data_IF_925269547367
#
_entry.id   IF_925269547367
#
_cell.length_a   1.000
_cell.length_b   1.000
_cell.length_c   1.000
_cell.angle_alpha   90.00
_cell.angle_beta   90.00
_cell.angle_gamma   90.00
#
_symmetry.space_group_name_H-M   'P 1'
#
loop_
_entity.id
_entity.type
_entity.pdbx_description
1 polymer ?
#
# COMPACT_ATOMS: atom_id res chain seq x y z
N UNK A 1 -54.15 78.96 32.64
CA UNK A 1 -52.86 78.43 32.64
C UNK A 1 -52.34 78.74 31.56
N UNK A 2 -51.52 79.06 31.27
CA UNK A 2 -49.80 79.14 31.87
C UNK A 2 -49.36 80.64 31.70
N UNK A 3 -49.70 81.66 32.37
CA UNK A 3 -48.22 82.37 33.19
C UNK A 3 -46.83 82.08 32.18
N UNK A 4 -46.36 83.26 32.10
CA UNK A 4 -44.56 83.79 32.53
C UNK A 4 -44.25 84.59 31.42
N UNK A 5 -44.53 85.99 31.50
CA UNK A 5 -43.85 86.90 32.38
C UNK A 5 -41.94 86.76 32.03
N UNK A 6 -41.77 87.57 30.98
CA UNK A 6 -40.14 87.80 30.61
C UNK A 6 -40.06 89.51 31.17
N UNK A 7 -38.69 89.66 32.23
CA UNK A 7 -38.63 91.17 32.57
C UNK A 7 -37.20 91.35 31.26
N UNK A 8 -37.51 93.10 31.22
CA UNK A 8 -36.51 93.50 30.99
C UNK A 8 -35.37 93.93 32.00
N UNK A 9 -34.17 93.85 31.17
CA UNK A 9 -32.68 94.25 31.89
C UNK A 9 -32.23 94.95 31.13
N UNK A 10 -31.94 95.92 31.56
CA UNK A 10 -30.97 97.05 30.75
C UNK A 10 -29.05 97.00 30.73
N UNK A 11 -28.78 96.89 29.51
CA UNK A 11 -27.61 96.70 29.17
C UNK A 11 -26.44 98.08 30.01
N UNK A 12 -25.69 97.47 30.88
CA UNK A 12 -24.68 98.29 31.28
C UNK A 12 -22.91 97.54 30.99
N UNK A 13 -22.77 98.71 30.28
CA UNK A 13 -20.90 97.98 29.59
C UNK A 13 -20.44 98.61 31.23
N UNK A 14 -19.59 97.20 31.51
CA UNK A 14 -18.13 97.29 32.07
C UNK A 14 -17.06 97.23 31.73
N UNK A 15 -16.33 97.82 31.37
CA UNK A 15 -14.81 97.81 30.95
C UNK A 15 -14.26 97.54 31.83
N UNK A 16 -13.22 96.37 31.67
CA UNK A 16 -11.96 95.67 32.64
C UNK A 16 -11.03 95.12 31.23
N UNK A 17 -9.98 95.95 32.18
CA UNK A 17 -9.08 95.88 31.02
C UNK A 17 -8.06 94.96 30.62
N UNK A 18 -7.29 94.81 29.19
CA UNK A 18 -6.36 93.84 28.87
C UNK A 18 -5.17 93.53 30.00
N UNK A 19 -5.28 91.97 30.44
CA UNK A 19 -3.75 91.84 31.26
C UNK A 19 -3.79 90.62 29.86
N UNK A 20 -1.95 90.61 29.20
CA UNK A 20 -2.18 89.97 28.42
C UNK A 20 -1.14 89.20 29.34
N UNK A 21 -1.34 87.63 28.99
CA UNK A 21 -0.68 86.06 29.76
C UNK A 21 -0.20 85.77 28.26
N UNK A 22 1.34 86.30 27.88
CA UNK A 22 1.70 85.17 26.87
C UNK A 22 1.61 83.48 27.40
N UNK A 23 0.78 82.66 26.63
CA UNK A 23 1.05 81.47 26.69
C UNK A 23 1.88 80.91 25.65
N UNK A 24 2.51 80.01 26.16
CA UNK A 24 3.58 79.54 25.16
C UNK A 24 2.84 78.76 24.35
N UNK A 25 3.01 78.57 23.12
CA UNK A 25 2.55 77.73 22.00
C UNK A 25 3.63 76.50 22.51
N UNK A 26 3.60 75.39 22.49
CA UNK A 26 4.25 74.19 22.20
C UNK A 26 4.19 73.78 21.15
N UNK A 27 5.09 73.18 20.13
CA UNK A 27 5.00 73.09 18.79
C UNK A 27 3.92 71.79 18.97
N UNK A 28 2.60 71.57 18.22
CA UNK A 28 1.64 70.66 18.06
C UNK A 28 2.79 70.01 17.16
N UNK A 29 2.67 68.60 17.88
CA UNK A 29 3.55 67.43 17.40
C UNK A 29 2.31 66.87 16.61
N UNK A 30 2.70 67.00 14.97
CA UNK A 30 1.87 66.15 13.92
C UNK A 30 2.41 64.96 14.01
N UNK A 31 1.28 64.23 14.86
CA UNK A 31 1.15 62.73 14.98
C UNK A 31 1.11 62.45 12.96
N UNK A 32 2.37 62.36 12.78
CA UNK A 32 2.52 61.09 11.52
C UNK A 32 1.43 60.20 11.25
N UNK A 33 0.63 60.02 10.29
CA UNK A 33 -0.28 58.72 10.15
C UNK A 33 0.05 57.46 10.33
N UNK A 34 -0.57 57.00 11.33
CA UNK A 34 -0.64 55.22 11.93
C UNK A 34 -0.43 54.67 10.42
N UNK A 35 0.52 54.02 9.57
CA UNK A 35 0.17 53.41 8.82
C UNK A 35 -0.04 52.43 9.70
N UNK A 36 -1.22 51.69 9.95
CA UNK A 36 -1.18 50.24 10.02
C UNK A 36 -0.73 49.31 9.12
N UNK A 37 0.81 48.64 9.52
CA UNK A 37 0.91 47.63 9.21
C UNK A 37 0.43 46.50 9.38
N UNK A 38 -0.65 46.39 8.77
CA UNK A 38 -1.47 45.00 8.45
C UNK A 38 -0.23 44.27 8.25
N UNK A 39 0.21 43.39 9.29
CA UNK A 39 1.30 42.28 9.47
C UNK A 39 0.47 41.37 8.48
N UNK A 40 0.91 41.06 7.33
CA UNK A 40 0.69 40.53 6.36
C UNK A 40 0.95 39.12 6.66
N UNK A 41 -0.38 38.19 6.87
CA UNK A 41 0.59 36.79 7.13
C UNK A 41 0.83 35.89 5.79
N UNK A 42 2.23 35.41 6.12
CA UNK A 42 3.19 35.06 5.10
C UNK A 42 3.67 33.83 5.77
N UNK A 43 3.40 32.50 4.47
CA UNK A 43 3.93 31.26 4.74
C UNK A 43 2.77 30.42 5.76
N UNK A 44 3.43 29.58 6.25
CA UNK A 44 2.15 28.55 7.08
C UNK A 44 1.34 29.10 8.09
N UNK A 45 0.21 29.43 7.63
CA UNK A 45 -0.67 29.81 9.19
C UNK A 45 -1.78 29.04 8.98
N UNK A 46 -1.56 29.24 10.71
CA UNK A 46 -3.00 27.88 11.25
C UNK A 46 -3.84 28.56 11.57
N UNK A 47 -5.57 28.82 11.51
CA UNK A 47 -6.48 29.51 11.63
C UNK A 47 -7.49 28.29 11.91
N UNK A 48 -7.34 28.46 13.66
CA UNK A 48 -8.48 27.45 14.30
C UNK A 48 -7.77 25.95 14.87
N UNK A 49 -8.24 25.43 13.69
CA UNK A 49 -7.81 23.97 13.71
C UNK A 49 -7.36 23.62 12.15
N UNK A 50 -7.16 24.43 11.45
CA UNK A 50 -6.93 24.02 9.65
C UNK A 50 -5.47 24.87 9.74
N UNK A 51 -4.88 24.32 8.83
CA UNK A 51 -3.79 24.86 8.11
C UNK A 51 -3.82 25.35 6.77
N UNK A 52 -2.91 26.54 6.79
CA UNK A 52 -3.02 27.46 5.30
C UNK A 52 -1.75 27.51 5.04
N UNK A 53 -1.25 28.05 3.70
CA UNK A 53 -0.10 28.96 3.43
C UNK A 53 -0.42 30.13 2.37
N UNK A 54 0.04 31.05 3.08
CA UNK A 54 -0.26 32.64 2.34
C UNK A 54 1.03 32.87 1.38
N UNK A 55 0.77 33.33 0.34
CA UNK A 55 2.44 33.75 -0.28
C UNK A 55 3.01 35.28 -0.15
N UNK A 56 3.61 36.05 -0.52
CA UNK A 56 4.38 36.96 0.28
C UNK A 56 4.02 38.16 0.29
N UNK A 57 2.56 38.59 -0.51
CA UNK A 57 1.52 39.47 -0.49
C UNK A 57 0.30 39.36 0.45
N UNK A 58 0.35 38.31 1.12
CA UNK A 58 -0.83 37.48 1.98
C UNK A 58 -2.37 37.31 1.57
N UNK A 59 -1.66 36.49 0.28
CA UNK A 59 -2.97 35.77 -0.76
C UNK A 59 -3.15 34.36 -0.65
N UNK A 60 -4.08 33.39 0.13
CA UNK A 60 -4.22 31.61 0.06
C UNK A 60 -3.15 31.06 -1.23
N UNK A 61 -2.25 30.10 -1.69
CA UNK A 61 -1.99 29.53 -1.97
C UNK A 61 -2.97 28.14 -2.12
N UNK A 62 -3.13 27.76 -3.45
CA UNK A 62 -4.37 26.78 -3.62
C UNK A 62 -3.59 25.57 -4.80
N UNK A 63 -4.11 24.69 -4.30
CA UNK A 63 -3.23 23.20 -5.51
C UNK A 63 -2.01 22.59 -4.60
N UNK A 64 -1.11 22.16 -5.73
CA UNK A 64 0.40 21.75 -4.66
C UNK A 64 0.95 23.16 -4.67
N UNK A 65 1.74 22.63 -3.53
CA UNK A 65 2.52 23.23 -2.65
C UNK A 65 4.03 22.53 -2.78
N UNK A 66 5.10 23.49 -2.91
CA UNK A 66 6.38 22.71 -2.58
C UNK A 66 6.97 23.55 -1.36
N UNK A 67 7.42 22.70 -0.20
CA UNK A 67 7.98 23.62 0.73
C UNK A 67 8.99 23.00 1.12
N UNK A 68 10.35 23.54 1.40
CA UNK A 68 11.63 23.20 1.94
C UNK A 68 11.62 21.82 1.56
N UNK A 69 11.22 20.97 0.72
CA UNK A 69 11.70 19.75 -0.49
C UNK A 69 9.92 19.17 0.21
N UNK A 70 9.34 19.58 0.80
CA UNK A 70 8.19 18.41 1.38
C UNK A 70 7.08 18.77 0.20
N UNK A 71 5.85 18.02 -0.18
CA UNK A 71 4.60 18.35 -0.82
C UNK A 71 3.71 18.48 0.01
N UNK A 72 3.01 19.47 -0.14
CA UNK A 72 1.55 19.56 0.23
C UNK A 72 0.35 19.92 -1.24
N UNK A 73 -0.95 19.57 -0.56
CA UNK A 73 -1.89 20.32 -1.47
C UNK A 73 -2.94 21.10 -0.59
N UNK A 74 -3.15 21.91 -1.11
CA UNK A 74 -4.34 23.42 -0.61
C UNK A 74 -5.41 22.94 -1.27
N UNK A 75 -6.75 22.95 -0.31
CA UNK A 75 -7.97 22.76 -1.08
C UNK A 75 -8.20 23.93 -2.53
N UNK A 76 -9.47 24.12 -2.69
CA UNK A 76 -9.72 25.42 -3.45
C UNK A 76 -10.40 26.56 -2.20
N UNK A 77 -10.48 26.02 -1.05
CA UNK A 77 -10.64 27.16 -0.46
C UNK A 77 -9.34 27.32 0.70
N UNK A 78 -8.18 26.83 -0.01
CA UNK A 78 -7.05 26.83 1.02
C UNK A 78 -5.91 26.27 1.94
N UNK A 79 -7.35 25.34 2.25
CA UNK A 79 -7.03 24.55 3.50
C UNK A 79 -6.32 23.79 3.39
N UNK A 80 -5.41 22.81 4.06
CA UNK A 80 -4.17 21.93 3.53
C UNK A 80 -5.08 20.55 4.28
N UNK A 81 -4.71 19.42 2.93
CA UNK A 81 -4.76 18.27 3.30
C UNK A 81 -4.08 17.70 4.22
N UNK A 82 -4.26 16.71 5.01
CA UNK A 82 -3.79 16.09 6.06
C UNK A 82 -4.54 14.74 6.17
N UNK A 83 -3.81 13.84 6.45
CA UNK A 83 -4.24 12.51 6.73
C UNK A 83 -5.50 11.86 6.19
N UNK A 84 -5.13 11.97 4.76
CA UNK A 84 -6.08 11.95 3.79
C UNK A 84 -5.64 11.76 2.24
N UNK A 85 -6.18 10.95 1.37
CA UNK A 85 -6.38 10.84 0.15
C UNK A 85 -6.73 12.13 -0.38
N UNK A 86 -6.02 12.21 -1.88
CA UNK A 86 -6.23 12.73 -2.90
C UNK A 86 -6.14 12.31 -4.20
N UNK A 87 -7.82 12.55 -5.22
CA UNK A 87 -7.47 11.42 -6.39
C UNK A 87 -6.94 13.12 -7.53
N UNK A 88 -6.52 13.35 -7.73
CA UNK A 88 -5.88 13.72 -8.64
C UNK A 88 -5.19 14.07 -10.40
N UNK A 89 -5.36 14.28 -11.38
CA UNK A 89 -5.18 14.00 -12.95
C UNK A 89 -5.14 12.14 -12.87
N UNK A 90 -6.48 11.56 -12.46
CA UNK A 90 -6.39 9.99 -12.43
C UNK A 90 -5.41 9.32 -11.69
N UNK A 91 -4.69 10.31 -10.94
CA UNK A 91 -3.45 9.45 -9.78
C UNK A 91 -4.39 9.60 -7.95
N UNK A 92 -3.32 8.84 -7.51
CA UNK A 92 -4.33 8.97 -6.24
C UNK A 92 -2.64 9.10 -5.50
N UNK A 93 -3.01 9.78 -4.39
CA UNK A 93 -1.94 10.43 -3.53
C UNK A 93 -2.25 10.51 -1.86
N UNK A 94 -1.25 10.49 -1.05
CA UNK A 94 -1.89 10.23 0.57
C UNK A 94 -0.86 11.43 1.11
N UNK A 95 -1.48 11.90 1.84
CA UNK A 95 -0.82 13.02 2.99
C UNK A 95 -1.16 12.30 4.42
N UNK A 96 0.40 12.67 5.10
CA UNK A 96 0.00 12.17 6.58
C UNK A 96 -0.59 13.13 7.55
N UNK A 97 -0.63 13.34 9.09
CA UNK A 97 -0.99 13.95 9.03
C UNK A 97 -0.70 15.27 9.37
N UNK A 98 0.46 15.25 9.40
CA UNK A 98 1.44 17.31 8.47
C UNK A 98 1.03 17.46 7.33
N UNK A 99 0.28 16.55 6.68
CA UNK A 99 0.08 17.34 5.50
C UNK A 99 1.03 17.51 4.52
N UNK A 100 2.39 16.38 4.67
CA UNK A 100 3.30 16.27 4.13
C UNK A 100 2.84 14.98 3.20
N UNK A 101 3.05 14.81 1.57
CA UNK A 101 2.56 13.68 0.92
C UNK A 101 3.72 12.59 0.91
N UNK A 102 3.31 11.78 0.81
CA UNK A 102 3.37 10.28 1.26
C UNK A 102 4.43 10.08 -0.26
N UNK A 103 5.67 9.33 0.11
CA UNK A 103 5.91 8.24 -1.13
C UNK A 103 6.57 6.96 -0.37
N UNK A 104 6.70 5.79 -0.83
CA UNK A 104 6.91 4.81 -0.52
C UNK A 104 6.23 3.94 0.21
N UNK A 105 6.57 3.32 1.06
CA UNK A 105 5.75 2.50 1.91
C UNK A 105 4.68 3.28 2.91
N UNK A 106 3.38 2.96 2.79
CA UNK A 106 2.49 3.46 3.88
C UNK A 106 1.77 2.43 4.21
N UNK A 107 1.60 2.00 5.50
CA UNK A 107 0.59 1.47 6.00
C UNK A 107 -1.20 2.83 6.46
N UNK A 108 -2.17 2.03 5.58
CA UNK A 108 -3.27 2.84 6.08
C UNK A 108 -4.20 1.90 6.50
N UNK A 109 -4.59 1.94 7.73
CA UNK A 109 -5.27 0.48 8.95
C UNK A 109 -4.25 -0.89 8.65
N UNK A 110 -4.76 -1.58 8.56
CA UNK A 110 -4.80 -3.04 7.97
C UNK A 110 -3.80 -3.06 7.06
N UNK A 111 -4.01 -2.06 5.72
CA UNK A 111 -3.31 -2.24 4.89
C UNK A 111 -2.10 -1.78 4.38
N UNK A 112 -1.30 -2.25 3.13
CA UNK A 112 -0.14 -1.29 2.36
C UNK A 112 -0.27 -1.21 1.36
N UNK A 113 0.05 0.40 1.33
CA UNK A 113 0.17 1.08 0.19
C UNK A 113 1.55 1.01 -0.08
N UNK A 114 2.24 1.52 -1.74
CA UNK A 114 3.33 1.90 -2.22
C UNK A 114 3.34 3.27 -2.61
N UNK A 115 3.83 4.20 -2.67
CA UNK A 115 3.76 5.45 -4.07
C UNK A 115 5.29 5.90 -4.23
N UNK A 116 4.97 5.80 -5.54
CA UNK A 116 6.11 6.02 -6.03
C UNK A 116 6.83 7.81 -5.67
N UNK A 117 8.28 8.01 -6.31
CA UNK A 117 8.43 8.96 -5.73
C UNK A 117 8.15 10.62 -6.10
N UNK A 118 7.27 10.59 -7.35
CA UNK A 118 6.35 11.50 -7.68
C UNK A 118 4.90 11.60 -6.90
N UNK A 119 4.92 10.73 -5.63
CA UNK A 119 3.77 10.44 -4.51
C UNK A 119 2.47 9.84 -5.50
N UNK A 120 2.62 9.58 -6.42
CA UNK A 120 1.03 8.94 -7.16
C UNK A 120 1.46 7.38 -6.53
N UNK A 121 0.24 6.65 -6.20
CA UNK A 121 0.19 5.88 -5.63
C UNK A 121 0.03 4.46 -7.18
N UNK A 122 1.10 3.15 -6.66
CA UNK A 122 1.18 1.96 -7.26
C UNK A 122 0.08 1.06 -7.00
N UNK A 123 -0.20 0.94 -8.56
CA UNK A 123 -1.32 -0.37 -8.69
C UNK A 123 -0.79 -1.58 -9.70
N UNK A 124 -1.16 -2.55 -9.07
CA UNK A 124 -0.71 -3.61 -10.05
C UNK A 124 0.78 -3.99 -9.62
N UNK A 125 1.68 -4.92 -10.33
CA UNK A 125 3.33 -5.35 -10.01
C UNK A 125 4.08 -4.42 -10.30
N UNK A 126 4.36 -4.23 -8.95
CA UNK A 126 5.78 -3.53 -8.61
C UNK A 126 7.01 -4.42 -8.19
N UNK A 127 8.37 -4.36 -8.88
CA UNK A 127 9.42 -4.79 -8.27
C UNK A 127 9.59 -3.90 -7.19
N UNK A 128 10.21 -3.98 -5.85
CA UNK A 128 11.10 -3.07 -5.40
C UNK A 128 11.90 -4.03 -3.93
N UNK A 129 12.79 -2.90 -4.36
CA UNK A 129 14.58 -3.78 -3.86
C UNK A 129 14.78 -5.05 -4.03
N UNK A 130 14.50 -5.61 -5.28
CA UNK A 130 14.61 -7.19 -5.03
C UNK A 130 13.53 -7.88 -5.42
N UNK A 131 12.37 -7.79 -4.86
CA UNK A 131 11.30 -8.51 -4.48
C UNK A 131 9.87 -8.02 -5.45
N UNK A 132 9.53 -8.93 -6.02
CA UNK A 132 8.27 -8.50 -6.58
C UNK A 132 6.86 -8.54 -4.94
N UNK A 133 5.82 -7.69 -5.88
CA UNK A 133 4.88 -7.17 -4.72
C UNK A 133 3.47 -6.89 -6.02
N UNK A 134 2.34 -7.40 -5.40
CA UNK A 134 1.44 -6.97 -6.49
C UNK A 134 0.49 -5.96 -5.54
N UNK A 135 0.19 -4.93 -5.91
CA UNK A 135 -0.83 -4.16 -5.34
C UNK A 135 -2.74 -4.17 -6.36
N UNK A 136 -3.07 -4.40 -5.79
CA UNK A 136 -4.75 -4.46 -6.34
C UNK A 136 -4.95 -2.71 -6.84
N UNK A 137 -5.99 -2.78 -7.30
CA UNK A 137 -6.40 -1.28 -8.42
C UNK A 137 -7.08 -0.25 -7.17
N UNK A 138 -7.35 -0.54 -5.62
CA UNK A 138 -7.22 -0.08 -4.55
C UNK A 138 -5.80 0.72 -4.17
N UNK A 139 -4.71 -0.13 -4.35
CA UNK A 139 -3.36 0.33 -3.67
C UNK A 139 -3.38 -0.70 -2.96
N UNK A 140 -4.01 -1.29 -2.40
CA UNK A 140 -3.61 -2.19 -1.38
C UNK A 140 -2.41 -3.68 -1.64
N UNK A 141 -1.79 -3.85 -0.82
CA UNK A 141 -0.84 -4.69 -1.55
C UNK A 141 -1.22 -6.20 -0.97
N UNK A 142 -1.08 -6.87 -1.70
CA UNK A 142 -1.43 -8.32 -1.70
C UNK A 142 -0.55 -9.42 -0.81
N UNK A 143 -0.97 -9.95 0.10
CA UNK A 143 -0.69 -10.92 1.24
C UNK A 143 -0.94 -12.28 0.79
N UNK A 144 -0.35 -13.40 1.21
CA UNK A 144 -0.62 -14.82 1.55
C UNK A 144 -0.66 -15.54 -0.38
N UNK A 145 -1.80 -16.28 -0.34
CA UNK A 145 -2.17 -16.78 -1.36
C UNK A 145 -3.13 -15.84 -2.33
N UNK A 146 -3.07 -15.39 -3.41
CA UNK A 146 -3.98 -14.39 -4.27
C UNK A 146 -4.20 -14.97 -5.39
N UNK A 147 -4.84 -14.45 -6.78
CA UNK A 147 -5.40 -15.25 -7.74
C UNK A 147 -5.59 -13.80 -8.89
N UNK A 148 -4.35 -13.47 -9.64
CA UNK A 148 -4.49 -12.29 -10.42
C UNK A 148 -3.93 -13.09 -12.11
N UNK A 149 -5.36 -12.25 -12.48
CA UNK A 149 -5.36 -12.59 -13.92
C UNK A 149 -5.08 -14.43 -14.67
N UNK A 150 -6.30 -15.11 -13.32
CA UNK A 150 -6.16 -16.44 -13.70
C UNK A 150 -4.99 -17.41 -13.26
N UNK A 151 -4.16 -17.13 -12.32
CA UNK A 151 -3.23 -17.54 -12.01
C UNK A 151 -2.99 -17.31 -10.60
N UNK A 152 -2.37 -18.16 -9.98
CA UNK A 152 -2.63 -18.10 -8.51
C UNK A 152 -0.98 -18.06 -7.85
N UNK A 153 -0.68 -17.11 -7.02
CA UNK A 153 0.77 -16.51 -6.51
C UNK A 153 0.61 -16.49 -5.06
N UNK A 154 1.69 -16.63 -4.57
CA UNK A 154 1.72 -16.45 -2.94
C UNK A 154 2.54 -15.18 -2.42
N UNK A 155 2.35 -14.07 -2.04
CA UNK A 155 2.98 -13.28 -1.07
C UNK A 155 3.71 -13.79 0.01
N UNK A 156 4.40 -13.29 0.87
CA UNK A 156 4.72 -13.76 2.22
C UNK A 156 4.37 -12.65 3.15
N UNK A 157 3.95 -12.93 4.29
CA UNK A 157 3.47 -11.48 5.48
C UNK A 157 3.91 -10.60 5.24
N UNK A 158 4.92 -9.83 4.42
CA UNK A 158 5.68 -8.73 3.99
C UNK A 158 4.93 -8.08 2.49
N UNK A 159 4.24 -9.36 1.81
CA UNK A 159 3.56 -9.06 0.40
C UNK A 159 5.20 -9.73 -0.33
N UNK A 160 5.95 -9.96 -0.27
CA UNK A 160 6.86 -10.49 -1.14
C UNK A 160 6.70 -11.51 -1.80
N UNK A 161 6.45 -11.27 -3.32
CA UNK A 161 6.06 -12.65 -3.53
C UNK A 161 7.24 -14.20 -3.51
N UNK A 162 6.98 -15.11 -3.67
CA UNK A 162 7.39 -16.34 -3.39
C UNK A 162 7.74 -17.21 -4.80
N UNK A 163 8.53 -17.72 -5.27
CA UNK A 163 8.69 -18.91 -5.88
C UNK A 163 9.70 -19.95 -5.07
N UNK A 164 9.62 -20.71 -6.11
CA UNK A 164 10.12 -22.14 -5.84
C UNK A 164 9.16 -22.82 -4.41
N UNK A 165 9.94 -23.69 -3.67
CA UNK A 165 9.37 -24.30 -2.66
C UNK A 165 8.88 -24.15 -1.28
N UNK A 166 7.34 -23.99 -1.17
CA UNK A 166 6.84 -23.14 -0.08
C UNK A 166 5.59 -24.28 0.75
N UNK A 167 5.73 -24.16 2.21
CA UNK A 167 6.08 -25.58 3.25
C UNK A 167 4.10 -24.68 3.75
N UNK A 168 3.25 -25.44 3.23
CA UNK A 168 1.99 -24.80 4.07
C UNK A 168 1.74 -25.76 5.24
N UNK A 169 1.85 -25.43 6.49
CA UNK A 169 2.21 -26.53 7.37
C UNK A 169 0.95 -25.25 8.83
N UNK A 170 1.20 -26.73 9.20
CA UNK A 170 0.52 -26.12 10.96
C UNK A 170 0.98 -27.53 11.74
N UNK A 171 0.37 -27.52 13.25
CA UNK A 171 0.88 -28.62 14.13
C UNK A 171 0.68 -29.34 13.77
N UNK A 172 -0.43 -30.00 13.19
CA UNK A 172 -0.99 -31.18 12.60
C UNK A 172 -0.52 -31.86 11.43
N UNK A 173 0.38 -30.95 11.22
CA UNK A 173 1.04 -31.31 9.42
C UNK A 173 0.67 -30.21 8.37
N UNK A 174 1.43 -30.90 7.32
CA UNK A 174 1.78 -29.46 5.92
C UNK A 174 1.76 -30.45 4.69
N UNK A 175 1.82 -29.60 3.81
CA UNK A 175 2.00 -29.59 2.53
C UNK A 175 2.78 -28.50 1.63
N UNK A 176 3.36 -29.27 0.77
CA UNK A 176 4.12 -28.42 0.09
C UNK A 176 3.67 -27.92 -1.32
N UNK A 177 3.74 -26.85 -1.64
CA UNK A 177 3.02 -26.15 -2.71
C UNK A 177 4.98 -25.52 -3.61
N UNK A 178 4.76 -25.67 -5.02
CA UNK A 178 5.70 -25.48 -5.56
C UNK A 178 5.34 -23.53 -6.50
N UNK A 179 6.19 -22.75 -6.42
CA UNK A 179 5.91 -21.62 -7.21
C UNK A 179 7.01 -21.38 -8.62
N UNK A 180 6.56 -21.35 -9.96
CA UNK A 180 7.31 -21.38 -10.70
C UNK A 180 7.66 -20.21 -10.46
N UNK A 181 9.19 -19.84 -11.47
CA UNK A 181 10.41 -18.80 -11.71
C UNK A 181 8.67 -17.11 -12.16
N UNK A 182 8.41 -17.15 -12.52
CA UNK A 182 7.32 -15.97 -12.92
C UNK A 182 5.76 -16.19 -11.38
N UNK A 183 6.82 -17.12 -10.60
CA UNK A 183 5.77 -16.95 -9.13
C UNK A 183 4.39 -17.54 -9.37
N UNK A 184 3.96 -18.19 -10.56
CA UNK A 184 2.95 -18.88 -10.57
C UNK A 184 2.50 -19.73 -10.22
N UNK A 185 1.41 -20.51 -9.12
CA UNK A 185 1.32 -21.69 -8.68
C UNK A 185 1.44 -23.39 -9.43
N UNK A 186 2.54 -24.10 -9.28
CA UNK A 186 2.52 -25.36 -10.25
C UNK A 186 1.36 -25.99 -9.78
N UNK A 187 0.55 -26.77 -11.13
CA UNK A 187 -0.30 -27.13 -11.17
C UNK A 187 0.26 -29.02 -12.09
N UNK A 188 -0.17 -30.38 -11.61
CA UNK A 188 -0.50 -31.10 -12.47
C UNK A 188 1.20 -31.44 -12.54
N UNK A 189 1.47 -32.70 -13.40
CA UNK A 189 3.06 -33.22 -13.70
C UNK A 189 4.00 -31.61 -13.87
N UNK A 190 4.92 -31.37 -13.42
CA UNK A 190 6.23 -30.86 -13.14
C UNK A 190 7.87 -31.39 -12.98
N UNK A 191 8.51 -30.81 -14.03
CA UNK A 191 9.85 -31.44 -13.59
C UNK A 191 10.23 -30.12 -13.12
N UNK A 192 11.55 -29.99 -12.28
CA UNK A 192 11.99 -29.73 -10.73
C UNK A 192 13.43 -30.06 -10.82
N UNK A 193 14.44 -29.36 -11.18
CA UNK A 193 15.91 -30.18 -11.29
C UNK A 193 15.75 -31.34 -11.77
N UNK A 194 14.99 -31.72 -12.75
CA UNK A 194 15.49 -33.10 -13.40
C UNK A 194 14.91 -34.35 -12.64
N UNK A 195 13.97 -33.96 -11.86
CA UNK A 195 13.03 -34.55 -10.72
C UNK A 195 11.84 -34.43 -10.92
N UNK A 196 10.78 -35.37 -11.26
CA UNK A 196 9.18 -34.76 -11.79
C UNK A 196 8.65 -34.68 -10.38
N UNK A 197 7.55 -34.42 -10.14
CA UNK A 197 6.63 -33.98 -9.18
C UNK A 197 5.14 -33.75 -9.41
N UNK A 198 4.18 -34.26 -8.88
CA UNK A 198 3.01 -33.83 -9.20
C UNK A 198 2.63 -33.25 -8.06
N UNK A 199 1.72 -32.22 -9.00
CA UNK A 199 0.62 -31.00 -7.86
C UNK A 199 -0.74 -30.94 -8.25
N UNK A 200 -1.40 -31.10 -6.91
CA UNK A 200 -3.10 -31.31 -7.59
C UNK A 200 -3.91 -30.21 -8.13
N UNK A 201 -5.12 -29.63 -8.29
CA UNK A 201 -5.62 -28.37 -8.07
C UNK A 201 -5.47 -27.24 -7.35
N UNK A 202 -5.39 -27.97 -6.30
CA UNK A 202 -4.49 -26.85 -4.83
C UNK A 202 -3.37 -26.58 -4.84
N UNK A 203 -2.73 -27.57 -5.41
CA UNK A 203 -0.98 -26.78 -5.94
C UNK A 203 -0.23 -27.57 -4.85
N UNK A 204 -1.23 -28.70 -4.17
CA UNK A 204 -0.63 -29.49 -2.91
C UNK A 204 0.49 -30.75 -4.14
N UNK A 205 1.60 -30.96 -3.37
CA UNK A 205 2.35 -31.87 -3.79
C UNK A 205 2.31 -33.08 -3.56
N UNK A 206 1.77 -33.94 -4.63
CA UNK A 206 1.95 -35.52 -4.20
C UNK A 206 2.74 -36.14 -3.49
N UNK A 207 2.38 -37.20 -2.60
CA UNK A 207 3.31 -38.43 -2.05
C UNK A 207 2.67 -40.10 -2.16
N UNK A 208 3.30 -40.75 -2.10
CA UNK A 208 2.84 -42.26 -2.10
C UNK A 208 2.22 -42.42 -3.76
N UNK A 209 1.44 -43.30 -3.55
CA UNK A 209 0.69 -43.42 -5.18
C UNK A 209 0.08 -42.98 -5.70
N UNK A 210 0.23 -42.73 -6.93
CA UNK A 210 -0.74 -41.75 -7.50
C UNK A 210 -1.81 -42.64 -8.76
N UNK A 211 -2.98 -41.97 -9.30
CA UNK A 211 -3.67 -42.54 -10.38
C UNK A 211 -3.53 -41.66 -11.14
N UNK A 212 -3.42 -41.30 -12.31
CA UNK A 212 -3.49 -40.35 -13.31
C UNK A 212 -3.68 -40.67 -14.44
N UNK A 213 -4.62 -40.40 -15.48
CA UNK A 213 -5.24 -40.80 -16.73
C UNK A 213 -5.25 -42.36 -16.89
N UNK A 214 -5.44 -42.99 -15.90
CA UNK A 214 -5.29 -44.43 -15.75
C UNK A 214 -3.83 -45.24 -15.47
N UNK A 215 -3.08 -44.04 -15.63
CA UNK A 215 -2.41 -45.37 -14.84
C UNK A 215 -1.61 -44.66 -14.00
N UNK A 216 -0.86 -45.69 -12.72
CA UNK A 216 -0.08 -45.46 -11.57
C UNK A 216 0.87 -45.11 -11.53
N UNK A 217 1.35 -44.25 -10.34
CA UNK A 217 2.61 -43.59 -10.23
C UNK A 217 3.03 -43.87 -8.83
N UNK A 218 4.39 -43.95 -8.39
CA UNK A 218 4.79 -43.65 -7.19
C UNK A 218 5.52 -42.52 -7.12
N UNK A 219 5.10 -41.72 -6.05
CA UNK A 219 5.89 -40.73 -5.55
C UNK A 219 6.44 -40.26 -4.02
N UNK A 220 8.35 -40.48 -4.23
CA UNK A 220 8.48 -40.15 -2.84
C UNK A 220 8.45 -39.66 -1.87
N UNK A 221 8.44 -39.77 -0.35
CA UNK A 221 8.12 -39.37 0.45
C UNK A 221 8.43 -37.31 0.33
N UNK A 222 9.69 -37.51 -0.30
CA UNK A 222 10.12 -35.51 -0.69
C UNK A 222 9.66 -35.34 -2.29
N UNK A 223 8.73 -35.86 -2.40
CA UNK A 223 7.39 -35.84 -4.13
C UNK A 223 8.37 -36.68 -5.40
N UNK A 224 9.53 -36.64 -5.43
CA UNK A 224 10.13 -37.22 -6.65
C UNK A 224 9.15 -38.52 -7.08
N UNK A 225 9.02 -38.32 -8.65
CA UNK A 225 8.65 -39.22 -9.11
C UNK A 225 9.94 -40.54 -8.94
N UNK A 226 9.27 -41.64 -8.56
CA UNK A 226 10.02 -43.08 -8.63
C UNK A 226 9.83 -43.69 -10.01
N UNK A 227 11.30 -44.35 -10.72
CA UNK A 227 11.26 -45.38 -11.33
C UNK A 227 12.38 -46.08 -10.72
N UNK A 228 11.58 -47.52 -11.58
CA UNK A 228 12.25 -48.65 -11.03
C UNK A 228 11.05 -49.68 -9.64
N UNK A 229 11.98 -50.28 -8.88
CA UNK A 229 11.62 -51.44 -7.56
C UNK A 229 10.66 -50.68 -6.61
N UNK A 230 9.69 -50.67 -6.27
CA UNK A 230 8.77 -50.36 -4.79
C UNK A 230 8.81 -51.32 -4.38
N UNK A 231 9.05 -51.49 -2.75
CA UNK A 231 8.34 -52.17 -2.10
C UNK A 231 7.31 -51.14 -1.02
N UNK A 232 5.77 -51.96 -1.09
CA UNK A 232 5.11 -51.59 -0.12
C UNK A 232 4.17 -52.74 0.19
N UNK A 233 3.95 -52.49 1.86
CA UNK A 233 2.84 -53.66 2.43
C UNK A 233 3.32 -55.20 1.61
N UNK A 234 4.45 -55.23 1.86
CA UNK A 234 5.08 -56.59 1.57
C UNK A 234 4.62 -57.16 -0.23
N UNK A 235 4.50 -56.53 -0.66
CA UNK A 235 4.34 -56.20 -2.29
C UNK A 235 5.16 -55.84 -3.36
N UNK A 236 5.55 -56.59 -3.96
CA UNK A 236 6.78 -55.78 -5.00
C UNK A 236 5.55 -54.89 -6.10
N UNK A 237 6.39 -53.71 -7.01
CA UNK A 237 6.32 -53.32 -7.91
C UNK A 237 7.11 -52.71 -8.79
N UNK A 238 7.04 -52.37 -9.91
CA UNK A 238 7.88 -52.06 -10.58
C UNK A 238 7.65 -50.81 -11.68
N UNK A 239 8.19 -49.44 -11.41
CA UNK A 239 7.96 -48.34 -11.94
C UNK A 239 8.38 -48.20 -13.34
N UNK A 240 8.27 -48.08 -14.34
CA UNK A 240 8.97 -47.98 -15.71
C UNK A 240 9.80 -47.09 -15.70
N UNK A 241 10.40 -47.14 -16.89
CA UNK A 241 11.32 -45.44 -17.14
C UNK A 241 10.40 -44.07 -16.65
N UNK A 242 9.01 -44.49 -17.84
CA UNK A 242 8.68 -42.66 -17.82
C UNK A 242 7.27 -43.19 -16.06
N UNK A 243 7.90 -44.07 -15.36
CA UNK A 243 7.42 -43.59 -14.12
C UNK A 243 6.17 -44.50 -13.69
N UNK A 244 5.30 -44.95 -15.26
CA UNK A 244 4.43 -46.09 -15.20
C UNK A 244 4.54 -47.61 -14.49
N UNK A 245 3.40 -47.36 -13.41
CA UNK A 245 3.19 -48.51 -12.87
C UNK A 245 3.55 -50.00 -13.84
N UNK A 246 3.90 -50.78 -13.66
CA UNK A 246 4.22 -52.21 -14.60
C UNK A 246 2.93 -53.01 -14.29
N UNK A 247 2.37 -53.73 -15.51
CA UNK A 247 1.58 -54.80 -15.41
C UNK A 247 1.53 -55.57 -16.66
N UNK A 248 1.23 -57.22 -16.49
CA UNK A 248 1.52 -58.22 -17.11
C UNK A 248 3.15 -57.70 -16.78
N UNK A 249 3.86 -59.01 -18.50
CA UNK A 249 4.74 -59.32 -18.45
C UNK A 249 6.18 -58.17 -19.15
N UNK A 250 6.98 -58.16 -18.21
CA UNK A 250 8.36 -57.15 -18.75
C UNK A 250 10.01 -58.01 -18.37
N UNK A 251 10.62 -57.76 -18.95
CA UNK A 251 11.81 -58.27 -19.38
C UNK A 251 12.45 -56.94 -18.26
N UNK A 252 13.22 -57.17 -16.78
CA UNK A 252 14.03 -56.30 -16.39
C UNK A 252 15.18 -56.40 -15.92
N UNK A 253 15.97 -56.09 -16.09
CA UNK A 253 17.97 -56.11 -15.74
C UNK A 253 17.90 -57.60 -16.00
N UNK A 254 18.11 -57.97 -17.08
CA UNK A 254 18.09 -59.90 -17.44
C UNK A 254 17.16 -60.97 -17.22
N UNK A 255 16.06 -60.39 -16.52
CA UNK A 255 15.00 -61.27 -16.20
C UNK A 255 13.97 -60.68 -16.20
N UNK A 256 12.73 -62.26 -17.05
CA UNK A 256 11.31 -61.65 -16.67
C UNK A 256 10.86 -61.48 -15.48
N UNK A 257 9.83 -60.54 -15.22
CA UNK A 257 9.01 -60.88 -14.30
C UNK A 257 7.45 -60.38 -15.13
N UNK A 258 6.81 -60.69 -13.93
CA UNK A 258 5.41 -61.02 -13.89
C UNK A 258 4.56 -60.26 -13.13
N UNK A 259 3.17 -59.07 -13.35
CA UNK A 259 3.12 -58.34 -12.51
C UNK A 259 1.64 -58.62 -13.06
N UNK A 260 0.47 -58.52 -12.16
CA UNK A 260 -0.90 -58.58 -11.94
C UNK A 260 -1.63 -57.04 -12.29
N UNK A 261 -2.41 -56.90 -12.66
CA UNK A 261 -3.30 -55.89 -12.82
C UNK A 261 -3.29 -54.86 -11.80
N UNK A 262 -3.27 -55.40 -10.32
CA UNK A 262 -2.81 -54.12 -9.31
C UNK A 262 -1.80 -53.93 -9.31
N UNK A 263 -0.29 -54.57 -10.31
CA UNK A 263 1.09 -54.01 -10.38
C UNK A 263 1.86 -55.02 -9.53
N UNK A 264 1.24 -55.68 -8.12
CA UNK A 264 1.99 -56.73 -7.52
C UNK A 264 2.71 -57.67 -8.34
N UNK A 265 3.96 -57.53 -8.38
CA UNK A 265 4.70 -58.44 -8.60
C UNK A 265 4.39 -60.22 -8.54
N UNK A 266 4.24 -61.33 -9.03
CA UNK A 266 4.03 -62.41 -8.92
C UNK A 266 5.35 -63.50 -8.87
#
# INVERSE_FOLDING_TARGET
MKKAILPVLMSAMFVVPAVSHAEKQEPVKQLAPNTEQTMQQTGWVKEGNTWYFYDQNGVKKTGWLKDNGTWYYLNVDGTMKSNSWLSYGGKWYYFDNSGAMKTGWVQDADYWCYFNEDGSMVTDWRKIDGNWYYFASNGYMATKLDTINGKTYYFDDNGAMSTGWVYFGNSYGGQWRYFNEDGSMARDWKNINGSWYYFNDHGYMATGWLKENNNWYYLNANGSMKTGWVQDNESWYYLQSNGVMAIGKHFIDGKWYSFKDNGVMM
#
